data_IF_137608293829
#
_entry.id   IF_137608293829
#
_cell.length_a   1.000
_cell.length_b   1.000
_cell.length_c   1.000
_cell.angle_alpha   90.00
_cell.angle_beta   90.00
_cell.angle_gamma   90.00
#
_symmetry.space_group_name_H-M   'P 1'
#
loop_
_entity.id
_entity.type
_entity.pdbx_description
1 polymer ?
#
# COMPACT_ATOMS: atom_id res chain seq x y z
N UNK A 1 13.22 33.13 28.82
CA UNK A 1 13.41 31.69 28.99
C UNK A 1 12.85 30.96 27.80
N UNK A 2 13.98 30.31 26.62
CA UNK A 2 13.48 30.11 25.61
C UNK A 2 12.80 28.40 25.90
N UNK A 3 11.63 28.35 25.74
CA UNK A 3 11.18 26.39 26.15
C UNK A 3 12.02 25.96 24.84
N UNK A 4 12.76 25.28 24.95
CA UNK A 4 13.24 24.10 24.13
C UNK A 4 11.73 23.58 23.61
N UNK A 5 11.46 23.54 22.23
CA UNK A 5 10.57 22.57 22.06
C UNK A 5 10.84 21.27 21.92
N UNK A 6 10.92 20.47 22.91
CA UNK A 6 11.50 18.98 22.90
C UNK A 6 10.47 17.97 22.12
N UNK A 7 9.83 18.66 21.40
CA UNK A 7 8.95 17.70 20.34
C UNK A 7 8.21 16.76 21.43
N UNK A 8 8.19 16.91 22.65
CA UNK A 8 7.61 16.52 23.67
C UNK A 8 5.83 16.75 23.77
N UNK A 9 5.63 17.60 23.11
CA UNK A 9 4.41 18.69 22.84
C UNK A 9 3.33 17.51 22.33
N UNK A 10 2.35 16.98 22.67
CA UNK A 10 1.63 16.15 21.96
C UNK A 10 1.46 17.40 19.99
N UNK A 11 1.61 16.66 19.14
CA UNK A 11 2.06 17.04 18.26
C UNK A 11 0.96 17.89 17.51
N UNK A 12 0.72 19.20 16.99
CA UNK A 12 -0.58 19.89 17.33
C UNK A 12 -1.25 19.43 15.89
N UNK A 13 -0.71 18.13 15.06
CA UNK A 13 -1.26 17.52 13.68
C UNK A 13 -1.99 16.22 14.46
N UNK A 14 -2.57 15.54 13.58
CA UNK A 14 -3.36 14.15 13.86
C UNK A 14 -1.71 13.68 13.16
N UNK A 15 -1.47 11.97 13.54
CA UNK A 15 -0.45 10.97 12.58
C UNK A 15 -1.52 11.21 11.64
N UNK A 16 -0.50 11.11 10.55
CA UNK A 16 -1.02 10.61 9.12
C UNK A 16 -1.95 9.65 9.35
N UNK A 17 -2.84 9.72 8.59
CA UNK A 17 -3.81 8.30 8.32
C UNK A 17 -3.96 6.87 8.17
N UNK A 18 -2.19 6.84 8.02
CA UNK A 18 -1.71 5.42 8.03
C UNK A 18 -0.88 5.03 9.21
N UNK A 19 -0.33 5.67 10.05
CA UNK A 19 -0.03 5.70 11.36
C UNK A 19 -0.75 5.49 12.26
N UNK A 20 -0.23 4.46 13.17
CA UNK A 20 -0.95 4.30 14.89
C UNK A 20 -1.11 5.53 15.63
N UNK A 21 -1.94 6.20 16.42
CA UNK A 21 -2.16 6.93 17.29
C UNK A 21 -0.78 6.93 18.07
N UNK A 22 -0.24 8.17 18.02
CA UNK A 22 1.55 8.78 18.81
C UNK A 22 1.42 7.84 20.05
N UNK A 23 1.97 6.85 20.87
CA UNK A 23 2.33 6.23 22.31
C UNK A 23 2.41 6.71 23.24
N UNK A 24 0.90 8.08 23.39
CA UNK A 24 0.64 9.15 24.31
C UNK A 24 -0.18 8.62 25.14
N UNK A 25 0.74 7.85 26.17
CA UNK A 25 -0.01 7.28 27.51
C UNK A 25 -1.66 8.33 27.90
N UNK A 26 -0.91 9.25 28.95
CA UNK A 26 -1.84 10.29 29.39
C UNK A 26 -1.56 11.57 28.83
N UNK A 27 -2.36 12.64 28.99
CA UNK A 27 -1.65 14.17 28.85
C UNK A 27 -0.74 14.22 29.73
N UNK A 28 0.63 14.49 29.01
CA UNK A 28 2.04 14.97 29.49
C UNK A 28 3.15 13.76 30.16
N UNK A 29 2.07 12.70 29.63
CA UNK A 29 2.79 11.20 29.83
C UNK A 29 3.35 10.65 28.32
N UNK A 30 4.66 10.46 28.48
CA UNK A 30 5.26 9.84 26.98
C UNK A 30 5.32 8.91 26.65
N UNK A 31 4.66 7.64 27.49
CA UNK A 31 5.26 6.62 27.47
C UNK A 31 6.27 5.99 28.29
N UNK A 32 7.22 4.64 27.31
CA UNK A 32 8.05 4.31 28.29
C UNK A 32 9.14 5.41 27.77
N UNK A 33 8.95 5.92 26.60
CA UNK A 33 10.36 6.91 25.78
C UNK A 33 10.28 8.54 26.33
N UNK A 34 12.11 8.49 26.64
CA UNK A 34 12.23 9.97 26.47
C UNK A 34 12.32 10.67 25.27
N UNK A 35 12.17 11.90 25.24
CA UNK A 35 12.00 12.91 23.99
C UNK A 35 12.80 13.04 23.47
N UNK A 36 14.07 12.92 23.37
CA UNK A 36 14.84 12.27 22.55
C UNK A 36 14.85 10.86 21.71
N UNK A 37 14.34 9.82 22.87
CA UNK A 37 14.52 8.73 22.08
C UNK A 37 13.22 8.53 21.07
N UNK A 38 11.74 8.98 21.61
CA UNK A 38 10.52 9.74 20.51
C UNK A 38 11.10 10.58 19.24
N UNK A 39 11.63 11.21 19.57
CA UNK A 39 12.43 11.96 18.59
C UNK A 39 13.07 10.95 17.12
N UNK A 40 13.73 10.11 17.68
CA UNK A 40 14.44 9.32 17.17
C UNK A 40 13.83 7.94 16.10
N UNK A 41 13.04 7.58 17.04
CA UNK A 41 11.92 6.79 17.01
C UNK A 41 11.04 7.19 15.50
N UNK A 42 10.53 8.24 15.84
CA UNK A 42 9.44 9.06 14.80
C UNK A 42 10.43 9.35 13.55
N UNK A 43 11.53 9.43 13.58
CA UNK A 43 12.64 9.88 12.19
C UNK A 43 13.22 8.65 11.57
N UNK A 44 12.72 7.53 12.29
CA UNK A 44 13.33 6.33 12.01
C UNK A 44 12.20 5.52 11.37
N UNK A 45 11.16 6.06 11.50
CA UNK A 45 9.60 5.39 11.45
C UNK A 45 9.76 5.86 9.83
N UNK A 46 9.40 7.05 10.00
CA UNK A 46 9.18 7.98 8.67
C UNK A 46 10.24 7.58 7.69
N UNK A 47 11.54 7.54 7.79
CA UNK A 47 12.51 6.73 6.76
C UNK A 47 12.27 5.86 6.29
N UNK A 48 11.79 4.94 7.34
CA UNK A 48 11.52 3.36 6.98
C UNK A 48 10.43 3.06 5.76
N UNK A 49 9.25 4.22 6.45
CA UNK A 49 7.50 4.63 5.18
C UNK A 49 8.14 4.63 3.86
N UNK A 50 9.26 6.18 3.91
CA UNK A 50 9.46 6.47 2.71
C UNK A 50 10.36 5.12 1.60
N UNK A 51 11.28 4.02 2.61
CA UNK A 51 11.57 3.26 1.93
C UNK A 51 10.68 2.07 1.58
N UNK A 52 10.16 1.82 2.25
CA UNK A 52 8.67 0.95 1.89
C UNK A 52 7.81 1.26 0.86
N UNK A 53 7.81 2.35 0.68
CA UNK A 53 6.90 3.04 -0.28
C UNK A 53 7.30 2.88 -1.65
N UNK A 54 8.87 3.61 -1.94
CA UNK A 54 9.50 3.45 -2.38
C UNK A 54 10.02 1.97 -3.51
N UNK A 55 9.78 0.96 -2.57
CA UNK A 55 10.32 -0.18 -2.64
C UNK A 55 8.83 -1.11 -3.30
N UNK A 56 7.32 -0.78 -2.59
CA UNK A 56 6.51 -1.34 -3.18
C UNK A 56 6.44 -0.81 -4.86
N UNK A 57 6.62 0.91 -4.71
CA UNK A 57 6.62 1.06 -6.39
C UNK A 57 7.98 0.61 -7.48
N UNK A 58 8.73 0.49 -6.60
CA UNK A 58 9.78 -0.10 -7.99
C UNK A 58 9.77 -1.66 -8.10
N UNK A 59 8.97 -2.28 -7.20
CA UNK A 59 8.51 -3.83 -7.47
C UNK A 59 7.27 -4.00 -7.40
N UNK A 60 6.79 -3.70 -8.77
CA UNK A 60 5.15 -3.91 -9.08
C UNK A 60 4.69 -5.43 -9.20
N UNK A 61 5.19 -6.25 -8.99
CA UNK A 61 5.19 -7.67 -9.01
C UNK A 61 4.63 -8.15 -7.47
N UNK A 62 5.08 -7.48 -6.18
CA UNK A 62 4.77 -7.27 -4.95
C UNK A 62 2.61 -7.30 -5.06
N UNK A 63 2.56 -6.46 -6.10
CA UNK A 63 1.11 -5.67 -5.90
C UNK A 63 -0.02 -7.08 -6.94
N UNK A 64 0.73 -7.22 -8.11
CA UNK A 64 0.58 -8.59 -8.67
C UNK A 64 0.41 -9.73 -7.95
N UNK A 65 1.22 -10.03 -7.15
CA UNK A 65 1.23 -11.13 -5.97
C UNK A 65 0.04 -11.30 -4.82
N UNK A 66 -0.11 -10.00 -4.28
CA UNK A 66 -1.01 -9.61 -3.11
C UNK A 66 -2.65 -9.79 -4.19
N UNK A 67 -2.65 -8.86 -5.08
CA UNK A 67 -4.10 -9.00 -5.65
C UNK A 67 -4.67 -10.53 -6.58
N UNK A 68 -3.09 -11.28 -6.86
CA UNK A 68 -3.89 -12.58 -7.26
C UNK A 68 -4.15 -13.71 -5.93
N UNK A 69 -3.17 -13.80 -5.23
CA UNK A 69 -3.41 -14.73 -3.50
C UNK A 69 -5.12 -13.63 -3.16
N UNK A 70 -5.59 -12.31 -2.99
CA UNK A 70 -7.07 -11.97 -2.85
C UNK A 70 -8.04 -12.24 -3.47
N UNK A 71 -7.66 -12.45 -4.67
CA UNK A 71 -8.72 -13.18 -5.77
C UNK A 71 -8.98 -14.63 -5.67
N UNK A 72 -7.90 -15.79 -5.57
CA UNK A 72 -8.13 -16.98 -4.63
C UNK A 72 -8.30 -17.03 -3.41
N UNK A 73 -8.34 -16.36 -2.71
CA UNK A 73 -8.81 -16.44 -1.44
C UNK A 73 -10.54 -16.54 -1.20
N UNK A 74 -10.75 -14.96 -2.22
CA UNK A 74 -12.12 -14.44 -2.14
C UNK A 74 -13.18 -15.59 -3.33
N UNK A 75 -12.26 -16.34 -4.17
CA UNK A 75 -13.08 -17.29 -5.16
C UNK A 75 -13.10 -18.64 -4.08
N UNK A 76 -12.25 -18.81 -3.95
CA UNK A 76 -12.34 -20.57 -2.59
C UNK A 76 -13.00 -20.25 -1.35
N UNK A 77 -12.80 -18.98 -0.60
CA UNK A 77 -13.19 -18.60 0.47
C UNK A 77 -13.13 -20.15 1.74
N UNK A 78 -11.53 -20.05 1.23
CA UNK A 78 -10.79 -21.31 2.53
C UNK A 78 -11.68 -21.16 4.06
N UNK A 79 -11.97 -22.38 5.05
CA UNK A 79 -11.85 -22.14 6.31
C UNK A 79 -11.22 -21.76 7.00
N UNK A 80 -9.80 -22.03 6.71
CA UNK A 80 -8.64 -21.22 7.24
C UNK A 80 -8.09 -20.22 6.19
N UNK A 81 -7.80 -18.53 6.54
CA UNK A 81 -7.28 -17.93 5.03
C UNK A 81 -5.95 -18.27 5.70
N UNK A 82 -5.23 -18.50 6.61
CA UNK A 82 -4.01 -18.62 7.01
C UNK A 82 -3.09 -19.86 6.67
N UNK A 83 -3.81 -20.68 6.98
CA UNK A 83 -3.31 -21.97 6.49
C UNK A 83 -3.19 -21.74 4.58
N UNK A 84 -3.93 -21.42 3.96
CA UNK A 84 -4.07 -20.78 2.38
C UNK A 84 -3.04 -20.08 2.15
N UNK A 85 -3.04 -18.28 3.00
CA UNK A 85 -1.77 -18.09 2.91
C UNK A 85 -0.59 -18.72 2.67
N UNK A 86 -0.14 -19.48 3.67
CA UNK A 86 0.93 -20.11 3.48
C UNK A 86 1.35 -21.12 2.29
N UNK A 87 0.23 -21.77 2.25
CA UNK A 87 0.09 -22.55 0.83
C UNK A 87 0.23 -22.18 -0.57
N UNK A 88 0.06 -21.20 -0.45
CA UNK A 88 -0.29 -20.06 -1.56
C UNK A 88 0.73 -19.50 -2.19
N UNK A 89 1.86 -18.61 -0.98
CA UNK A 89 3.34 -18.33 -1.02
C UNK A 89 4.56 -18.94 -1.02
N UNK A 90 4.12 -20.23 0.07
CA UNK A 90 5.64 -21.56 -0.11
C UNK A 90 5.31 -22.19 -1.61
N UNK A 91 4.52 -22.09 -2.30
CA UNK A 91 4.12 -22.35 -3.63
C UNK A 91 5.00 -22.84 -4.60
N UNK A 92 6.05 -23.41 -4.95
CA UNK A 92 7.21 -23.71 -5.78
C UNK A 92 7.22 -23.08 -7.30
N UNK A 93 5.77 -23.26 -8.03
CA UNK A 93 5.95 -22.56 -8.98
C UNK A 93 5.06 -20.74 -8.65
N UNK A 94 5.12 -20.66 -7.86
CA UNK A 94 4.52 -19.02 -7.08
C UNK A 94 4.79 -18.24 -8.28
N UNK A 95 6.19 -18.34 -8.76
CA UNK A 95 6.73 -17.51 -9.64
C UNK A 95 6.22 -17.71 -11.41
N UNK A 96 5.90 -18.43 -11.78
CA UNK A 96 5.19 -18.78 -13.08
C UNK A 96 4.12 -17.73 -13.04
N UNK A 97 2.94 -18.35 -11.92
CA UNK A 97 1.99 -18.07 -11.93
C UNK A 97 1.55 -16.74 -11.37
N UNK A 98 2.45 -15.81 -11.13
CA UNK A 98 2.64 -14.36 -10.89
C UNK A 98 3.00 -13.87 -12.50
N UNK A 99 3.48 -14.55 -13.06
CA UNK A 99 4.28 -14.09 -14.27
C UNK A 99 3.03 -13.94 -15.35
N UNK A 100 2.27 -15.21 -15.46
CA UNK A 100 0.88 -15.84 -16.10
C UNK A 100 -0.04 -14.61 -15.70
N UNK A 101 -0.42 -14.23 -14.61
CA UNK A 101 -1.48 -13.23 -14.03
C UNK A 101 -0.62 -11.98 -14.68
N UNK A 102 0.60 -11.41 -14.58
CA UNK A 102 0.83 -9.94 -14.84
C UNK A 102 0.77 -10.13 -16.05
N UNK A 103 0.78 -11.24 -17.37
CA UNK A 103 0.57 -10.87 -18.84
C UNK A 103 -0.80 -10.77 -19.21
N UNK A 104 -1.87 -11.90 -18.37
CA UNK A 104 -3.04 -11.48 -19.05
C UNK A 104 -3.55 -10.34 -18.09
N UNK A 105 -3.21 -9.69 -16.77
CA UNK A 105 -3.85 -8.14 -16.71
C UNK A 105 -3.41 -6.89 -17.60
N UNK A 106 -2.30 -7.12 -18.44
CA UNK A 106 -1.51 -6.25 -19.19
C UNK A 106 -2.04 -6.72 -20.66
N UNK A 107 -2.88 -7.70 -20.68
CA UNK A 107 -3.38 -7.62 -22.24
C UNK A 107 -4.80 -7.53 -21.76
N UNK A 108 -5.82 -7.62 -20.50
CA UNK A 108 -7.04 -6.88 -20.34
C UNK A 108 -6.97 -5.47 -20.23
N UNK A 109 -5.48 -4.99 -20.25
CA UNK A 109 -5.48 -3.48 -19.41
C UNK A 109 -5.04 -2.72 -21.58
N UNK A 110 -4.61 -3.63 -22.19
CA UNK A 110 -4.08 -2.84 -23.44
C UNK A 110 -5.86 -2.79 -24.07
N UNK A 111 -6.26 -3.88 -23.88
CA UNK A 111 -7.64 -4.63 -24.61
C UNK A 111 -9.03 -3.05 -24.19
N UNK A 112 -8.54 -3.11 -22.62
CA UNK A 112 -9.49 -1.80 -22.46
C UNK A 112 -9.47 -0.32 -22.97
N UNK A 113 -7.81 -0.20 -23.03
CA UNK A 113 -7.72 0.86 -23.61
C UNK A 113 -7.94 1.04 -24.76
N UNK A 114 -7.58 0.40 -25.68
CA UNK A 114 -8.28 0.26 -27.30
C UNK A 114 -9.50 0.92 -27.05
N UNK A 115 -10.72 -0.44 -26.58
CA UNK A 115 -11.95 -0.19 -26.48
C UNK A 115 -12.09 1.27 -26.19
N UNK A 116 -11.24 2.53 -25.31
CA UNK A 116 -11.59 3.53 -25.02
C UNK A 116 -11.14 4.27 -26.29
N UNK A 117 -10.38 4.11 -26.41
CA UNK A 117 -9.82 4.90 -28.15
C UNK A 117 -10.64 4.85 -28.67
N UNK A 118 -11.63 3.76 -29.11
CA UNK A 118 -11.88 3.24 -30.61
C UNK A 118 -13.61 4.26 -30.11
N UNK A 119 -13.70 4.30 -29.31
CA UNK A 119 -15.29 4.86 -28.44
C UNK A 119 -15.10 6.27 -28.31
N UNK A 120 -13.86 6.64 -28.14
CA UNK A 120 -14.01 8.52 -27.65
C UNK A 120 -13.67 8.49 -29.82
N UNK A 121 -13.41 7.51 -30.56
CA UNK A 121 -13.40 8.25 -32.54
C UNK A 121 -14.67 8.10 -32.55
N UNK A 122 -15.66 7.77 -32.05
CA UNK A 122 -17.25 7.45 -32.96
C UNK A 122 -17.96 8.76 -32.10
N UNK A 123 -17.41 9.50 -31.52
CA UNK A 123 -18.41 11.10 -31.49
C UNK A 123 -17.59 12.23 -32.20
N UNK A 124 -17.55 12.05 -33.21
CA UNK A 124 -17.27 13.03 -34.80
C UNK A 124 -18.98 13.50 -34.91
N UNK A 125 -19.19 14.60 -34.24
CA UNK A 125 -20.98 15.20 -34.51
C UNK A 125 -20.11 15.88 -35.61
N UNK A 126 -21.00 15.32 -36.93
CA UNK A 126 -20.86 16.22 -38.33
C UNK A 126 -22.15 16.70 -37.95
N UNK A 127 -21.65 18.20 -37.30
CA UNK A 127 -22.07 19.55 -37.42
C UNK A 127 -21.85 20.19 -38.73
N UNK A 128 -22.48 19.65 -40.29
CA UNK A 128 -22.45 20.51 -40.95
C UNK A 128 -24.22 20.85 -41.55
N UNK A 129 -24.75 21.81 -40.86
CA UNK A 129 -25.27 22.70 -41.49
C UNK A 129 -25.44 23.74 -40.67
#
# INVERSE_FOLDING_TARGET
MYTTDTGSAPPKHDPPVAMEPYDLGKEGDLGALNNAQQWSTNKLKAETRINNERYLREHPEINHMISAFLRDLLLKKPDDPREHFKDFFTHPDLRKRIDELKNEYAKKHHEDAVARSLASEEFNYDDST
#
